data_IF_099015056551
#
_entry.id   IF_099015056551
#
_cell.length_a   1.000
_cell.length_b   1.000
_cell.length_c   1.000
_cell.angle_alpha   90.00
_cell.angle_beta   90.00
_cell.angle_gamma   90.00
#
_symmetry.space_group_name_H-M   'P 1'
#
loop_
_entity.id
_entity.type
_entity.pdbx_description
1 polymer ?
#
# COMPACT_ATOMS: atom_id res chain seq x y z
N UNK A 1 -62.11 36.69 -12.96
CA UNK A 1 -62.33 37.33 -11.89
C UNK A 1 -62.02 36.98 -10.73
N UNK A 2 -60.97 37.23 -10.33
CA UNK A 2 -60.37 37.17 -8.92
C UNK A 2 -60.97 38.48 -8.22
N UNK A 3 -60.98 37.51 -7.07
CA UNK A 3 -61.08 38.19 -5.85
C UNK A 3 -60.90 37.93 -4.52
N UNK A 4 -59.64 38.39 -3.92
CA UNK A 4 -58.54 38.26 -2.57
C UNK A 4 -59.57 38.35 -1.54
N UNK A 5 -58.92 37.43 -0.45
CA UNK A 5 -59.33 37.80 1.15
C UNK A 5 -58.84 36.76 1.83
N UNK A 6 -57.91 36.75 2.59
CA UNK A 6 -56.80 37.58 3.89
C UNK A 6 -57.10 36.59 4.40
N UNK A 7 -56.94 35.26 4.79
CA UNK A 7 -56.88 34.36 6.30
C UNK A 7 -55.81 34.77 7.24
N UNK A 8 -55.70 35.84 8.15
CA UNK A 8 -55.09 36.00 9.29
C UNK A 8 -54.28 34.54 9.65
N UNK A 9 -53.48 34.41 9.71
CA UNK A 9 -52.76 33.37 10.73
C UNK A 9 -53.05 33.60 12.65
N UNK A 10 -53.34 32.78 12.95
CA UNK A 10 -53.75 32.53 14.19
C UNK A 10 -52.32 31.42 14.40
N UNK A 11 -51.43 31.65 14.93
CA UNK A 11 -50.12 31.39 16.24
C UNK A 11 -50.85 30.59 17.19
N UNK A 12 -51.17 29.40 17.02
CA UNK A 12 -51.93 28.29 18.34
C UNK A 12 -50.55 28.00 19.48
N UNK A 13 -50.14 29.08 19.84
CA UNK A 13 -49.07 28.59 21.02
C UNK A 13 -49.68 27.71 21.97
N UNK A 14 -49.75 26.28 21.75
CA UNK A 14 -50.05 25.35 22.58
C UNK A 14 -49.25 25.03 23.78
N UNK A 15 -49.71 25.87 24.68
CA UNK A 15 -48.99 26.04 26.15
C UNK A 15 -49.18 24.34 26.57
N UNK A 16 -48.03 23.47 26.04
CA UNK A 16 -47.58 22.33 26.71
C UNK A 16 -46.60 22.78 28.05
N UNK A 17 -46.52 24.35 28.78
CA UNK A 17 -46.80 23.95 29.89
C UNK A 17 -47.40 23.73 31.12
N UNK A 18 -48.77 23.12 31.04
CA UNK A 18 -49.79 22.92 32.04
C UNK A 18 -49.62 21.57 32.43
N UNK A 19 -49.18 20.19 31.52
CA UNK A 19 -49.41 19.14 31.28
C UNK A 19 -48.14 18.40 32.84
N UNK A 20 -46.76 19.29 32.73
CA UNK A 20 -46.14 18.78 33.69
C UNK A 20 -46.74 18.85 35.34
N UNK A 21 -47.36 20.14 35.35
CA UNK A 21 -48.03 20.40 36.53
C UNK A 21 -49.11 19.23 37.19
N UNK A 22 -49.47 18.48 36.37
CA UNK A 22 -50.37 17.62 37.50
C UNK A 22 -50.29 16.20 37.62
N UNK A 23 -48.64 16.00 37.29
CA UNK A 23 -48.34 14.56 37.56
C UNK A 23 -47.89 14.73 39.13
N UNK A 24 -47.69 15.88 40.03
CA UNK A 24 -47.22 16.14 41.03
C UNK A 24 -48.43 16.12 42.58
N UNK A 25 -49.87 16.26 42.03
CA UNK A 25 -51.10 16.39 42.98
C UNK A 25 -52.08 15.34 42.96
N UNK A 26 -52.08 14.74 43.94
CA UNK A 26 -53.42 13.86 43.90
C UNK A 26 -54.41 14.77 44.30
N UNK A 27 -55.41 14.96 43.65
CA UNK A 27 -56.54 15.97 43.87
C UNK A 27 -57.56 15.33 44.09
N UNK A 28 -57.96 14.97 46.06
CA UNK A 28 -58.78 14.78 46.74
C UNK A 28 -59.68 15.97 46.51
N UNK A 29 -61.11 15.90 46.03
CA UNK A 29 -61.29 17.68 46.48
C UNK A 29 -61.94 17.28 48.08
N UNK A 30 -62.33 18.16 48.58
CA UNK A 30 -62.73 18.45 50.38
C UNK A 30 -64.07 19.24 49.92
N UNK A 31 -65.02 18.88 50.16
CA UNK A 31 -66.52 19.61 49.95
C UNK A 31 -66.50 19.61 51.38
N UNK A 32 -66.87 20.96 51.89
CA UNK A 32 -67.06 21.70 53.30
C UNK A 32 -67.86 22.42 53.52
N UNK A 33 -69.03 21.83 53.68
CA UNK A 33 -70.25 22.50 54.17
C UNK A 33 -70.76 22.13 55.87
N UNK A 34 -70.37 22.88 56.63
CA UNK A 34 -70.52 22.73 57.67
C UNK A 34 -72.03 22.19 58.27
N UNK A 35 -71.92 20.90 58.97
CA UNK A 35 -72.56 21.02 60.45
C UNK A 35 -71.80 19.94 61.46
N UNK A 36 -71.68 19.83 62.69
CA UNK A 36 -70.69 19.27 63.62
C UNK A 36 -70.90 17.45 63.56
N UNK A 37 -69.50 17.96 63.68
CA UNK A 37 -68.65 15.87 64.31
C UNK A 37 -69.01 15.41 63.31
N UNK A 38 -68.17 14.55 62.33
CA UNK A 38 -68.19 13.45 61.96
C UNK A 38 -67.11 13.19 60.52
N UNK A 39 -66.35 11.81 60.65
CA UNK A 39 -65.41 11.43 60.48
C UNK A 39 -65.24 11.61 58.71
N UNK A 40 -64.04 12.40 58.28
CA UNK A 40 -64.20 12.62 56.80
C UNK A 40 -63.99 11.01 56.16
N UNK A 41 -65.12 10.69 55.17
CA UNK A 41 -64.76 9.26 54.27
C UNK A 41 -64.26 9.47 53.70
N UNK A 42 -63.03 8.46 52.93
CA UNK A 42 -62.74 9.14 51.54
C UNK A 42 -63.14 7.85 50.15
N UNK A 43 -63.85 8.14 49.23
CA UNK A 43 -64.44 7.79 48.27
C UNK A 43 -63.44 7.98 47.16
N UNK A 44 -63.06 6.91 46.37
CA UNK A 44 -62.33 7.05 45.36
C UNK A 44 -62.99 7.43 44.21
N UNK A 45 -62.88 8.72 43.74
CA UNK A 45 -63.85 9.55 42.47
C UNK A 45 -63.58 8.65 41.58
N UNK A 46 -64.34 7.53 40.62
CA UNK A 46 -63.60 6.93 39.57
C UNK A 46 -63.67 8.03 38.39
N UNK A 47 -61.90 8.01 37.98
CA UNK A 47 -61.55 8.76 36.57
C UNK A 47 -62.89 8.11 35.47
N UNK A 48 -63.52 9.20 35.20
CA UNK A 48 -64.29 9.12 34.13
C UNK A 48 -63.63 8.77 32.75
N UNK A 49 -64.42 8.19 31.62
CA UNK A 49 -63.40 7.41 30.28
C UNK A 49 -63.12 8.57 29.67
N UNK A 50 -63.66 9.60 29.65
CA UNK A 50 -62.94 11.20 28.91
C UNK A 50 -61.80 11.45 29.31
N UNK A 51 -61.50 11.34 30.85
CA UNK A 51 -59.95 12.13 31.17
C UNK A 51 -59.16 10.79 31.55
N UNK A 52 -59.20 9.47 30.97
CA UNK A 52 -58.68 8.60 31.11
C UNK A 52 -58.46 8.19 29.62
N UNK A 53 -59.09 8.72 28.60
CA UNK A 53 -58.77 8.70 27.27
C UNK A 53 -57.76 9.82 26.86
N UNK A 54 -57.94 10.94 27.66
CA UNK A 54 -56.88 11.86 27.09
C UNK A 54 -55.19 11.71 28.14
N UNK A 55 -55.61 11.13 29.04
CA UNK A 55 -54.29 10.90 29.61
C UNK A 55 -53.64 9.67 28.20
N UNK A 56 -54.17 8.60 28.13
CA UNK A 56 -53.99 7.86 27.13
C UNK A 56 -53.07 8.29 25.79
N UNK A 57 -54.00 9.13 25.37
CA UNK A 57 -53.46 10.25 24.13
C UNK A 57 -52.81 10.66 24.33
N UNK A 58 -52.00 11.38 25.60
CA UNK A 58 -51.03 12.37 25.78
C UNK A 58 -49.56 10.98 25.68
N UNK A 59 -49.82 10.66 26.48
CA UNK A 59 -49.06 9.04 26.74
C UNK A 59 -48.74 8.75 25.21
N UNK A 60 -49.63 8.50 24.42
CA UNK A 60 -49.48 7.98 23.09
C UNK A 60 -48.66 9.22 22.32
N UNK A 61 -48.56 10.35 22.06
CA UNK A 61 -48.13 11.62 21.60
C UNK A 61 -46.73 11.47 22.28
N UNK A 62 -46.58 10.91 23.66
CA UNK A 62 -45.01 11.49 24.08
C UNK A 62 -44.36 10.13 23.61
N UNK A 63 -44.89 9.13 23.38
CA UNK A 63 -44.28 7.68 22.95
C UNK A 63 -43.98 7.82 21.59
N UNK A 64 -44.73 8.60 20.50
CA UNK A 64 -44.70 9.42 19.27
C UNK A 64 -43.20 10.32 19.26
N UNK A 65 -43.27 11.04 20.06
CA UNK A 65 -42.30 12.02 20.35
C UNK A 65 -41.10 11.77 20.51
N UNK A 66 -40.98 10.69 21.36
CA UNK A 66 -39.69 9.71 21.76
C UNK A 66 -39.25 9.26 20.46
N UNK A 67 -39.98 8.43 19.57
CA UNK A 67 -40.00 7.78 18.46
C UNK A 67 -39.05 8.70 17.49
N UNK A 68 -39.61 9.48 17.31
CA UNK A 68 -39.15 10.64 16.25
C UNK A 68 -37.81 11.61 16.71
N UNK A 69 -37.61 11.72 18.12
CA UNK A 69 -36.26 12.00 18.91
C UNK A 69 -35.38 10.85 18.11
N UNK A 70 -35.91 9.44 18.72
CA UNK A 70 -34.65 8.32 18.00
C UNK A 70 -34.15 8.34 16.42
N UNK A 71 -35.24 8.21 15.80
CA UNK A 71 -34.91 8.51 13.97
C UNK A 71 -34.06 10.01 13.78
N UNK A 72 -34.36 10.97 14.26
CA UNK A 72 -33.63 12.31 14.09
C UNK A 72 -32.20 12.16 14.78
N UNK A 73 -32.17 11.42 15.73
CA UNK A 73 -30.40 11.12 15.64
C UNK A 73 -29.87 9.99 14.85
N UNK A 74 -30.32 9.25 14.30
CA UNK A 74 -30.13 8.31 12.99
C UNK A 74 -30.24 8.77 11.79
N UNK A 75 -30.61 9.76 11.42
CA UNK A 75 -30.56 10.86 10.47
C UNK A 75 -29.30 12.28 10.21
N UNK A 76 -29.15 12.39 12.15
CA UNK A 76 -27.79 13.86 11.97
C UNK A 76 -26.84 13.20 11.28
N UNK A 77 -25.72 14.79 11.12
CA UNK A 77 -24.70 14.35 10.41
C UNK A 77 -23.29 13.51 11.57
N UNK A 78 -22.42 12.62 11.44
CA UNK A 78 -21.62 12.07 12.22
C UNK A 78 -20.99 12.54 13.25
N UNK A 79 -20.80 14.87 12.78
CA UNK A 79 -20.12 15.10 13.98
C UNK A 79 -20.70 15.70 14.97
N UNK A 80 -21.82 15.57 15.11
CA UNK A 80 -23.59 15.97 16.10
C UNK A 80 -23.32 15.10 16.66
N UNK A 81 -23.44 13.54 16.00
CA UNK A 81 -23.64 12.47 17.07
C UNK A 81 -22.33 11.99 17.92
N UNK A 82 -21.39 12.28 17.36
CA UNK A 82 -19.98 12.53 18.50
C UNK A 82 -20.04 13.29 19.57
N UNK A 83 -20.55 14.39 19.72
CA UNK A 83 -20.66 15.23 20.83
C UNK A 83 -21.49 14.70 22.03
N UNK A 84 -20.75 14.22 23.26
CA UNK A 84 -21.68 14.24 24.40
C UNK A 84 -21.07 15.37 25.06
N UNK A 85 -22.32 15.97 26.02
CA UNK A 85 -22.35 17.32 26.80
C UNK A 85 -22.96 16.41 28.24
N UNK A 86 -21.68 16.20 29.29
CA UNK A 86 -21.77 16.12 30.45
C UNK A 86 -22.32 14.02 30.26
N UNK A 87 -21.56 13.34 29.69
CA UNK A 87 -22.30 12.36 29.20
C UNK A 87 -23.42 11.67 29.05
N UNK A 88 -24.37 12.66 28.39
CA UNK A 88 -25.87 13.04 27.67
C UNK A 88 -25.38 12.90 26.28
N UNK A 89 -26.43 12.45 25.08
CA UNK A 89 -26.40 12.52 23.99
C UNK A 89 -26.61 14.12 23.47
N UNK A 90 -26.24 14.92 22.88
CA UNK A 90 -27.06 16.30 22.58
C UNK A 90 -28.36 16.18 22.05
N UNK A 91 -29.29 17.07 22.77
CA UNK A 91 -30.53 17.33 22.18
C UNK A 91 -30.40 17.69 20.93
N UNK A 92 -31.09 17.34 20.36
CA UNK A 92 -31.37 17.96 19.00
C UNK A 92 -32.34 18.52 18.37
N UNK A 93 -32.92 19.94 18.87
CA UNK A 93 -33.46 20.65 18.12
C UNK A 93 -33.86 20.67 16.80
N UNK A 94 -34.88 20.01 16.21
CA UNK A 94 -34.86 19.92 14.83
C UNK A 94 -35.27 21.66 13.94
N UNK A 95 -34.01 21.97 13.91
CA UNK A 95 -34.03 22.88 12.91
C UNK A 95 -33.13 22.54 11.34
N UNK A 96 -34.20 22.26 10.71
CA UNK A 96 -33.95 21.24 9.07
C UNK A 96 -32.75 20.91 8.65
N UNK A 97 -32.34 19.77 9.13
CA UNK A 97 -31.21 19.52 8.73
C UNK A 97 -31.63 18.59 7.30
N UNK A 98 -31.42 19.33 5.90
CA UNK A 98 -31.42 18.76 4.61
C UNK A 98 -30.70 18.14 4.71
N UNK A 99 -30.46 16.86 4.20
CA UNK A 99 -29.20 15.78 4.25
C UNK A 99 -28.77 16.56 2.93
N UNK A 100 -27.11 16.41 2.62
CA UNK A 100 -26.72 17.30 1.60
C UNK A 100 -26.88 16.24 0.62
N UNK A 101 -28.13 16.28 -0.50
CA UNK A 101 -28.22 15.48 -1.73
C UNK A 101 -27.14 15.96 -2.72
N UNK A 102 -26.76 14.84 -3.66
CA UNK A 102 -25.71 15.55 -4.52
C UNK A 102 -26.91 14.66 -5.87
N UNK A 103 -26.58 15.22 -6.98
CA UNK A 103 -26.99 15.08 -8.37
C UNK A 103 -25.89 14.68 -9.00
N UNK A 104 -26.06 13.06 -8.97
CA UNK A 104 -24.50 12.81 -9.94
C UNK A 104 -25.72 11.79 -11.36
N UNK A 105 -24.97 11.93 -12.52
CA UNK A 105 -24.93 11.37 -13.99
C UNK A 105 -24.55 9.79 -13.67
N UNK A 106 -25.11 8.96 -14.06
CA UNK A 106 -25.07 7.74 -14.39
C UNK A 106 -25.14 7.53 -15.65
N UNK A 107 -24.47 6.93 -16.30
CA UNK A 107 -24.65 6.97 -17.93
C UNK A 107 -25.62 8.08 -18.29
N UNK A 108 -27.20 7.55 -19.01
CA UNK A 108 -27.87 8.31 -19.92
C UNK A 108 -29.16 9.16 -18.53
N UNK A 109 -29.00 8.49 -17.49
CA UNK A 109 -30.12 9.37 -16.49
C UNK A 109 -29.15 10.02 -14.83
N UNK A 110 -29.64 10.58 -14.33
CA UNK A 110 -29.41 11.85 -13.33
C UNK A 110 -29.73 11.12 -11.67
N UNK A 111 -28.95 10.99 -10.70
CA UNK A 111 -29.26 10.03 -9.93
C UNK A 111 -29.55 10.69 -8.84
N UNK A 112 -30.38 11.22 -7.62
CA UNK A 112 -30.09 12.00 -6.57
C UNK A 112 -29.63 11.25 -5.17
N UNK A 113 -28.23 10.98 -4.88
CA UNK A 113 -27.75 10.12 -3.65
C UNK A 113 -28.01 10.98 -2.34
N UNK A 114 -27.75 10.73 -1.51
CA UNK A 114 -27.56 10.96 -0.20
C UNK A 114 -25.60 10.43 0.00
N UNK A 115 -24.68 11.48 0.12
CA UNK A 115 -23.83 11.20 0.29
C UNK A 115 -23.09 10.49 2.04
N UNK A 116 -24.74 10.97 2.79
CA UNK A 116 -24.13 10.95 4.44
C UNK A 116 -25.02 8.79 4.43
N UNK A 117 -25.84 8.53 3.42
CA UNK A 117 -26.30 7.45 3.78
C UNK A 117 -25.46 5.99 3.40
N UNK A 118 -25.19 5.15 3.93
CA UNK A 118 -24.14 3.84 3.72
C UNK A 118 -25.15 3.25 2.69
N UNK A 119 -26.52 3.35 2.31
CA UNK A 119 -27.13 2.70 1.18
C UNK A 119 -27.17 3.42 0.01
N UNK A 120 -26.72 4.49 0.51
CA UNK A 120 -26.64 5.23 -1.07
C UNK A 120 -25.91 4.66 -2.23
N UNK A 121 -26.13 4.91 -3.23
CA UNK A 121 -24.95 4.64 -4.18
C UNK A 121 -23.43 4.85 -4.32
N UNK A 122 -22.48 4.43 -4.44
CA UNK A 122 -21.59 4.81 -4.36
C UNK A 122 -21.17 5.70 -5.87
N UNK A 123 -20.34 6.97 -5.54
CA UNK A 123 -19.90 7.88 -6.53
C UNK A 123 -18.51 7.47 -7.16
N UNK A 124 -17.97 6.41 -6.68
CA UNK A 124 -16.92 6.13 -7.31
C UNK A 124 -16.64 4.40 -7.23
N UNK A 125 -16.60 3.97 -8.08
CA UNK A 125 -16.25 2.42 -7.91
C UNK A 125 -15.53 2.18 -7.15
N UNK A 126 -16.21 1.25 -6.02
CA UNK A 126 -15.49 0.29 -5.34
C UNK A 126 -15.22 1.22 -3.85
N UNK A 127 -15.41 2.61 -3.61
CA UNK A 127 -14.80 3.34 -2.36
C UNK A 127 -16.21 3.80 -2.15
N UNK A 128 -16.82 3.09 -0.50
CA UNK A 128 -17.72 4.19 -0.04
C UNK A 128 -17.90 5.70 0.50
N UNK A 129 -18.86 6.57 0.04
CA UNK A 129 -18.80 7.71 -0.02
C UNK A 129 -18.93 8.40 1.45
N UNK A 130 -19.45 7.38 2.03
CA UNK A 130 -18.91 7.74 3.46
C UNK A 130 -17.01 7.71 4.09
N UNK A 131 -16.18 6.84 2.97
CA UNK A 131 -15.01 7.39 3.19
C UNK A 131 -14.32 8.29 2.96
N UNK A 132 -14.82 9.35 1.67
CA UNK A 132 -13.89 10.06 1.43
C UNK A 132 -14.35 11.40 2.48
N UNK A 133 -15.49 11.32 3.02
CA UNK A 133 -16.18 12.28 4.34
C UNK A 133 -15.19 11.90 5.47
N UNK A 134 -15.25 11.39 5.60
CA UNK A 134 -14.30 10.25 6.62
C UNK A 134 -12.76 11.35 7.01
N UNK A 135 -12.68 10.61 5.68
CA UNK A 135 -10.80 11.33 5.38
C UNK A 135 -10.69 12.87 4.83
N UNK A 136 -12.08 13.34 4.95
CA UNK A 136 -11.54 14.71 5.13
C UNK A 136 -11.48 15.37 3.10
N UNK A 137 -11.86 14.51 2.27
CA UNK A 137 -11.78 14.32 0.75
C UNK A 137 -13.04 14.71 -0.06
N UNK A 138 -13.78 15.11 0.91
CA UNK A 138 -15.33 15.59 0.16
C UNK A 138 -15.35 16.63 -0.72
N UNK A 139 -14.03 17.86 -1.27
CA UNK A 139 -13.90 18.28 -1.80
C UNK A 139 -13.39 17.48 -3.37
N UNK A 140 -12.44 16.49 -3.37
CA UNK A 140 -12.44 15.49 -4.17
C UNK A 140 -13.10 14.56 -4.55
N UNK A 141 -13.86 14.48 -3.91
CA UNK A 141 -15.28 13.26 -4.44
C UNK A 141 -16.59 13.81 -5.14
N UNK A 142 -16.29 15.13 -5.30
CA UNK A 142 -17.08 15.72 -6.41
C UNK A 142 -16.26 15.70 -7.72
N UNK A 143 -15.31 15.11 -8.03
CA UNK A 143 -14.15 14.88 -9.35
C UNK A 143 -14.66 13.47 -9.86
N UNK A 144 -14.82 13.26 -11.12
CA UNK A 144 -14.77 11.98 -11.64
C UNK A 144 -13.98 11.12 -10.94
N UNK A 145 -12.44 11.01 -11.04
CA UNK A 145 -11.70 10.70 -10.32
C UNK A 145 -10.74 10.90 -9.25
N UNK A 146 -11.50 11.29 -8.87
CA UNK A 146 -11.66 10.83 -7.08
C UNK A 146 -10.98 10.03 -6.81
N UNK A 147 -11.34 9.08 -6.56
CA UNK A 147 -10.26 7.79 -6.12
C UNK A 147 -9.43 7.18 -7.08
N UNK A 148 -8.71 7.92 -8.04
CA UNK A 148 -7.52 7.72 -8.71
C UNK A 148 -6.62 8.81 -8.28
N UNK A 149 -7.29 10.18 -7.48
CA UNK A 149 -6.62 11.24 -6.79
C UNK A 149 -5.06 10.75 -6.26
N UNK A 150 -4.07 11.58 -6.13
CA UNK A 150 -3.29 11.59 -4.61
C UNK A 150 -3.17 13.36 -4.08
N UNK A 151 -4.51 12.67 -2.98
CA UNK A 151 -4.87 14.27 -1.83
C UNK A 151 -3.93 14.89 -1.23
N UNK A 152 -2.88 14.04 -0.99
CA UNK A 152 -1.81 14.52 0.28
C UNK A 152 -0.62 14.84 -0.50
N UNK A 153 -0.28 14.01 -1.33
CA UNK A 153 0.78 14.40 -2.60
C UNK A 153 2.11 13.32 -2.69
N UNK A 154 1.70 12.38 -1.75
CA UNK A 154 2.53 11.13 -1.24
C UNK A 154 3.04 10.46 -2.40
N UNK A 155 2.45 10.26 -3.34
CA UNK A 155 2.29 9.35 -4.48
C UNK A 155 1.36 8.06 -4.65
N UNK A 156 0.32 7.89 -3.64
CA UNK A 156 -0.24 6.99 -3.15
C UNK A 156 -1.56 7.66 -4.20
N UNK A 157 -2.42 6.81 -4.30
CA UNK A 157 -3.95 7.21 -4.53
C UNK A 157 -4.87 7.09 -4.11
N UNK A 158 -5.97 7.53 -3.82
CA UNK A 158 -6.94 7.52 -2.77
C UNK A 158 -7.76 6.13 -2.96
N UNK A 159 -7.43 5.38 -4.27
CA UNK A 159 -7.93 4.06 -4.01
C UNK A 159 -6.75 3.04 -3.32
N UNK A 160 -5.70 2.80 -3.60
CA UNK A 160 -4.95 2.52 -3.23
C UNK A 160 -4.65 2.13 -1.72
N UNK A 161 -4.91 3.76 -1.17
CA UNK A 161 -4.98 4.07 0.25
C UNK A 161 -6.36 3.25 1.04
N UNK A 162 -7.11 3.28 0.37
CA UNK A 162 -8.36 2.95 0.91
C UNK A 162 -8.49 1.28 0.87
N UNK A 163 -7.95 1.01 -0.08
CA UNK A 163 -7.69 -0.64 -0.08
C UNK A 163 -6.51 -0.93 1.13
N UNK A 164 -5.13 -0.23 1.16
CA UNK A 164 -4.38 -0.39 2.85
C UNK A 164 -4.94 -0.45 3.86
N UNK A 165 -6.08 0.77 4.19
CA UNK A 165 -6.41 1.20 5.10
C UNK A 165 -6.23 2.32 6.12
N UNK A 166 -5.60 3.57 5.18
CA UNK A 166 -4.19 4.14 5.26
C UNK A 166 -5.44 5.41 5.49
N UNK A 167 -4.78 6.53 5.79
CA UNK A 167 -5.54 7.49 5.67
C UNK A 167 -4.58 8.96 4.62
N UNK A 168 -5.84 8.84 3.63
CA UNK A 168 -5.20 9.91 2.27
C UNK A 168 -5.18 11.49 2.49
N UNK A 169 -5.39 12.06 3.29
CA UNK A 169 -5.50 13.29 3.59
C UNK A 169 -3.89 13.46 4.63
N UNK A 170 -3.31 12.50 5.01
CA UNK A 170 -2.04 12.39 5.94
C UNK A 170 -1.25 11.80 5.24
N UNK A 171 -0.10 12.79 4.43
CA UNK A 171 1.13 12.04 3.78
C UNK A 171 2.29 11.27 4.93
N UNK A 172 2.26 11.18 5.55
CA UNK A 172 2.76 10.38 6.59
C UNK A 172 2.42 8.61 6.33
N UNK A 173 1.19 8.83 6.51
CA UNK A 173 0.03 7.47 6.41
C UNK A 173 0.13 6.83 4.86
N UNK A 174 1.13 6.11 4.74
CA UNK A 174 1.32 5.90 2.89
C UNK A 174 1.23 4.37 3.72
N UNK A 175 0.46 3.70 2.28
CA UNK A 175 0.91 2.16 2.02
C UNK A 175 2.25 1.96 2.05
N UNK A 176 2.94 0.25 1.89
CA UNK A 176 3.50 -0.21 1.32
C UNK A 176 4.13 0.09 -0.07
N UNK A 177 5.40 0.35 -0.20
CA UNK A 177 5.60 1.01 -1.68
C UNK A 177 5.61 -0.41 -2.59
N UNK A 178 5.77 -1.38 -2.17
CA UNK A 178 5.66 -2.65 -3.30
C UNK A 178 4.73 -3.97 -1.95
N UNK A 179 3.58 -4.60 -2.63
CA UNK A 179 2.29 -4.74 -1.92
C UNK A 179 1.40 -5.20 -2.45
N UNK A 180 1.07 -6.88 -2.85
CA UNK A 180 0.23 -6.97 -3.40
C UNK A 180 -0.17 -6.19 -4.87
N UNK A 181 -0.92 -5.02 -5.69
CA UNK A 181 -1.47 -4.33 -6.79
C UNK A 181 -0.51 -3.63 -6.54
N UNK A 182 -0.09 -3.05 -5.24
CA UNK A 182 0.57 -1.73 -5.10
C UNK A 182 2.25 -1.60 -6.04
N UNK A 183 2.74 -0.82 -7.00
CA UNK A 183 4.25 -0.86 -7.35
C UNK A 183 4.16 0.88 -7.27
N UNK A 184 4.89 0.43 -6.33
CA UNK A 184 5.60 2.46 -6.60
C UNK A 184 6.99 2.55 -6.94
N UNK A 185 7.52 1.89 -7.73
CA UNK A 185 8.97 1.77 -7.64
C UNK A 185 9.18 2.13 -9.34
N UNK A 186 10.36 2.86 -10.16
CA UNK A 186 10.58 2.50 -11.12
C UNK A 186 11.99 1.96 -11.46
N UNK A 187 12.30 0.95 -12.63
CA UNK A 187 13.48 0.94 -12.50
C UNK A 187 14.31 1.93 -13.65
N UNK A 188 15.22 2.88 -12.97
CA UNK A 188 15.69 3.74 -13.61
C UNK A 188 17.22 3.44 -14.47
N UNK A 189 17.91 2.45 -13.76
CA UNK A 189 19.14 2.35 -14.83
C UNK A 189 19.08 0.61 -14.94
N UNK A 190 19.04 0.23 -16.09
CA UNK A 190 19.74 -1.09 -15.92
C UNK A 190 21.29 -1.06 -16.50
N UNK A 191 22.68 -1.60 -15.88
CA UNK A 191 24.01 -2.04 -15.69
C UNK A 191 24.41 -3.21 -15.88
N UNK A 192 24.88 -3.65 -17.25
CA UNK A 192 25.30 -4.83 -17.20
C UNK A 192 26.57 -5.15 -16.93
N UNK A 193 27.44 -5.35 -16.30
CA UNK A 193 29.08 -5.72 -15.82
C UNK A 193 29.52 -7.02 -16.97
N UNK A 194 30.15 -6.82 -17.83
CA UNK A 194 30.69 -8.09 -18.63
C UNK A 194 31.74 -7.90 -18.03
N UNK A 195 32.53 -9.17 -17.71
CA UNK A 195 33.69 -8.95 -17.72
C UNK A 195 34.62 -10.90 -17.62
N UNK A 196 35.86 -10.80 -18.23
CA UNK A 196 36.43 -12.50 -18.49
C UNK A 196 37.70 -12.22 -17.38
N UNK A 197 37.82 -13.31 -16.56
CA UNK A 197 38.57 -13.72 -15.75
C UNK A 197 39.13 -15.24 -16.38
N UNK A 198 40.90 -14.48 -16.71
CA UNK A 198 41.60 -15.40 -17.63
C UNK A 198 42.74 -15.94 -16.25
N UNK A 199 43.26 -16.99 -15.91
CA UNK A 199 44.14 -17.60 -15.00
C UNK A 199 45.87 -17.57 -16.18
N UNK A 200 46.58 -17.26 -15.86
CA UNK A 200 47.90 -17.63 -16.42
C UNK A 200 47.83 -19.24 -16.70
N UNK A 201 48.44 -19.35 -17.85
CA UNK A 201 48.36 -20.95 -18.25
C UNK A 201 49.48 -21.52 -17.55
N UNK A 202 50.57 -20.96 -16.70
CA UNK A 202 51.43 -22.06 -16.28
C UNK A 202 50.53 -22.48 -15.08
N UNK A 203 49.53 -22.00 -14.73
CA UNK A 203 48.83 -22.71 -13.44
C UNK A 203 48.72 -23.59 -13.99
N UNK A 204 47.60 -24.01 -14.87
CA UNK A 204 47.46 -25.13 -15.12
C UNK A 204 48.51 -26.77 -14.56
N UNK A 205 49.11 -26.54 -14.39
CA UNK A 205 50.44 -27.60 -14.62
C UNK A 205 50.54 -28.15 -12.91
N UNK A 206 50.27 -28.78 -12.57
CA UNK A 206 50.06 -29.61 -11.00
C UNK A 206 51.37 -29.41 -10.56
N UNK A 207 52.36 -29.74 -11.17
CA UNK A 207 53.97 -29.97 -10.54
C UNK A 207 54.27 -28.68 -10.61
N UNK A 208 53.76 -27.14 -10.91
CA UNK A 208 53.97 -26.24 -10.64
C UNK A 208 53.68 -25.69 -9.27
N UNK A 209 54.51 -25.35 -8.42
CA UNK A 209 54.55 -25.46 -7.09
C UNK A 209 54.55 -23.58 -6.73
N UNK A 210 53.55 -22.96 -6.58
CA UNK A 210 52.77 -21.60 -6.70
C UNK A 210 51.97 -21.34 -5.44
N UNK A 211 52.07 -20.41 -4.52
CA UNK A 211 51.26 -20.31 -3.50
C UNK A 211 50.08 -18.72 -3.83
N UNK A 212 50.21 -18.26 -4.83
CA UNK A 212 49.54 -17.09 -5.81
C UNK A 212 49.39 -18.17 -7.58
N UNK A 213 47.80 -16.88 -7.54
CA UNK A 213 47.59 -17.47 -8.75
C UNK A 213 47.38 -15.77 -9.83
N UNK A 214 48.30 -15.62 -10.62
CA UNK A 214 47.96 -14.64 -11.87
C UNK A 214 46.65 -14.95 -12.55
N UNK A 215 45.23 -13.58 -12.46
CA UNK A 215 44.43 -13.96 -12.44
C UNK A 215 43.86 -12.34 -13.51
N UNK A 216 44.11 -12.36 -14.93
CA UNK A 216 43.77 -11.12 -15.54
C UNK A 216 42.45 -11.09 -15.53
N UNK A 217 41.40 -9.63 -15.21
CA UNK A 217 40.80 -9.76 -15.53
C UNK A 217 40.33 -8.39 -16.32
N UNK A 218 39.41 -9.18 -17.61
CA UNK A 218 39.46 -8.14 -18.98
C UNK A 218 37.94 -7.30 -19.10
N UNK A 219 37.81 -6.51 -19.25
CA UNK A 219 36.17 -6.21 -19.45
C UNK A 219 35.69 -6.25 -20.75
N UNK A 220 34.46 -6.88 -20.49
CA UNK A 220 33.82 -7.65 -22.03
C UNK A 220 32.88 -6.47 -22.57
N UNK A 221 32.78 -6.26 -24.49
CA UNK A 221 31.89 -5.30 -24.38
C UNK A 221 30.28 -6.30 -24.38
N UNK A 222 29.36 -5.55 -24.72
CA UNK A 222 27.69 -6.18 -25.23
C UNK A 222 27.70 -7.42 -25.71
N UNK A 223 29.06 -7.48 -27.13
CA UNK A 223 29.05 -8.62 -27.34
C UNK A 223 30.04 -10.14 -27.75
N UNK A 224 30.46 -9.83 -26.01
CA UNK A 224 31.32 -10.55 -25.32
C UNK A 224 32.58 -10.09 -26.02
N UNK A 225 32.92 -9.21 -26.62
CA UNK A 225 34.70 -8.89 -27.00
C UNK A 225 34.89 -8.63 -25.74
N UNK A 226 36.28 -9.16 -25.50
CA UNK A 226 37.72 -7.45 -25.07
C UNK A 226 37.92 -6.61 -24.99
N UNK A 227 38.28 -6.37 -24.26
CA UNK A 227 38.30 -4.61 -24.34
C UNK A 227 39.53 -4.47 -23.75
N UNK A 228 40.39 -3.05 -24.13
CA UNK A 228 41.65 -2.39 -23.47
C UNK A 228 41.59 -2.35 -22.02
N UNK A 229 40.32 -2.71 -21.36
CA UNK A 229 40.04 -2.08 -19.94
C UNK A 229 40.67 -3.62 -19.27
N UNK A 230 41.34 -3.97 -19.00
CA UNK A 230 42.27 -5.12 -18.23
C UNK A 230 42.91 -5.02 -16.81
N UNK A 231 42.75 -5.78 -15.87
CA UNK A 231 43.60 -5.42 -14.70
C UNK A 231 44.50 -6.92 -14.23
N UNK A 232 45.87 -6.93 -14.50
CA UNK A 232 46.47 -8.32 -13.58
C UNK A 232 46.71 -8.01 -12.55
N UNK A 233 46.86 -8.82 -11.33
CA UNK A 233 46.95 -9.22 -10.19
C UNK A 233 47.08 -10.70 -10.05
N UNK A 234 47.86 -11.09 -8.88
CA UNK A 234 48.31 -12.29 -8.45
C UNK A 234 47.34 -11.97 -7.26
N UNK A 235 47.09 -13.45 -6.57
CA UNK A 235 45.81 -13.88 -5.38
C UNK A 235 46.19 -15.13 -4.40
N UNK A 236 46.20 -14.82 -3.45
CA UNK A 236 46.34 -16.09 -2.62
C UNK A 236 45.05 -16.91 -2.12
N UNK A 237 45.41 -17.73 -1.78
CA UNK A 237 43.93 -18.27 -1.04
C UNK A 237 43.27 -17.50 0.43
N UNK A 238 42.67 -16.88 0.36
CA UNK A 238 41.46 -16.30 1.09
C UNK A 238 41.15 -14.83 0.49
N UNK A 239 41.96 -14.40 -0.44
CA UNK A 239 41.94 -13.24 -0.86
C UNK A 239 40.71 -13.04 -1.61
N UNK A 240 40.50 -11.89 -1.56
CA UNK A 240 38.87 -11.55 -2.44
C UNK A 240 39.11 -10.93 -3.87
N UNK A 241 38.97 -11.22 -5.18
CA UNK A 241 39.31 -10.95 -6.31
C UNK A 241 38.36 -9.70 -6.51
N UNK A 242 39.05 -9.49 -6.68
CA UNK A 242 38.79 -7.92 -7.67
C UNK A 242 38.09 -8.32 -9.02
N UNK A 243 37.19 -7.47 -9.55
CA UNK A 243 36.04 -7.76 -10.73
C UNK A 243 35.84 -6.65 -10.89
N UNK A 244 36.69 -5.93 -12.13
CA UNK A 244 36.78 -4.33 -12.39
C UNK A 244 36.42 -3.18 -11.28
N UNK A 245 35.70 -2.50 -10.97
CA UNK A 245 35.35 -2.00 -9.46
C UNK A 245 34.87 -2.51 -8.70
N UNK A 246 34.39 -3.86 -8.93
CA UNK A 246 33.57 -4.56 -7.69
C UNK A 246 34.86 -5.64 -6.89
N UNK A 247 35.51 -4.62 -5.46
CA UNK A 247 36.86 -5.48 -5.02
C UNK A 247 36.02 -6.92 -4.40
N UNK A 248 35.16 -7.32 -3.53
CA UNK A 248 34.60 -8.42 -3.13
C UNK A 248 33.63 -9.33 -3.81
N UNK A 249 33.54 -9.59 -4.89
CA UNK A 249 33.04 -10.40 -5.68
C UNK A 249 32.81 -11.99 -6.08
N UNK A 250 34.59 -12.54 -6.09
CA UNK A 250 34.55 -13.66 -5.53
C UNK A 250 35.32 -13.88 -4.08
N UNK A 251 36.29 -15.00 -3.83
CA UNK A 251 37.26 -15.06 -2.91
C UNK A 251 37.53 -16.45 -3.48
N UNK A 252 38.94 -16.41 -3.33
CA UNK A 252 39.59 -17.43 -3.61
C UNK A 252 39.80 -18.55 -2.20
N UNK A 253 38.47 -19.49 -2.93
CA UNK A 253 38.89 -20.70 -1.67
C UNK A 253 40.19 -21.72 -1.68
N UNK A 254 40.40 -22.11 -2.40
CA UNK A 254 41.26 -22.68 -2.61
C UNK A 254 42.00 -23.32 -3.99
N UNK A 255 43.32 -23.62 -4.31
CA UNK A 255 43.64 -24.31 -5.71
C UNK A 255 43.72 -26.15 -5.48
N UNK A 256 42.47 -26.10 -6.39
CA UNK A 256 42.19 -28.10 -5.99
C UNK A 256 43.26 -28.31 -8.14
N UNK A 257 42.96 -29.44 -7.27
CA UNK A 257 43.45 -30.51 -8.48
C UNK A 257 42.50 -31.31 -9.60
N UNK A 258 42.17 -31.46 -10.30
CA UNK A 258 40.99 -32.12 -10.90
C UNK A 258 41.14 -32.82 -12.29
N UNK A 259 40.47 -33.64 -12.41
CA UNK A 259 41.05 -34.98 -13.61
C UNK A 259 39.94 -34.11 -14.48
N UNK A 260 40.26 -33.86 -15.93
CA UNK A 260 38.84 -32.98 -17.13
C UNK A 260 39.09 -34.50 -18.05
N UNK A 261 38.44 -34.73 -19.14
CA UNK A 261 38.92 -35.20 -20.36
C UNK A 261 39.94 -34.69 -21.85
N UNK A 262 40.61 -35.27 -21.76
CA UNK A 262 41.81 -34.62 -22.94
C UNK A 262 41.03 -34.00 -23.84
N UNK A 263 41.17 -32.77 -24.60
CA UNK A 263 40.44 -32.01 -25.55
C UNK A 263 40.54 -33.12 -27.04
N UNK A 264 41.44 -33.82 -27.22
CA UNK A 264 41.18 -34.88 -28.84
C UNK A 264 40.71 -36.24 -28.26
N UNK A 265 41.12 -36.29 -27.02
CA UNK A 265 40.71 -37.82 -26.37
C UNK A 265 40.10 -37.64 -25.29
N UNK A 266 38.59 -38.00 -25.49
CA UNK A 266 37.66 -37.73 -24.06
C UNK A 266 38.02 -38.82 -23.49
N UNK A 267 38.55 -40.29 -23.11
CA UNK A 267 39.00 -41.39 -22.96
C UNK A 267 40.17 -41.51 -21.80
N UNK A 268 41.14 -40.27 -22.56
CA UNK A 268 41.86 -39.69 -21.74
C UNK A 268 41.51 -38.81 -20.83
N UNK A 269 42.13 -38.87 -19.63
CA UNK A 269 41.88 -37.87 -18.60
C UNK A 269 43.67 -37.04 -17.99
N UNK A 270 43.42 -35.95 -18.23
CA UNK A 270 44.47 -34.76 -18.28
C UNK A 270 44.11 -34.33 -16.67
N UNK A 271 44.82 -34.63 -15.55
CA UNK A 271 45.12 -33.73 -14.23
C UNK A 271 45.01 -32.50 -14.28
N UNK A 272 44.95 -31.58 -14.08
CA UNK A 272 45.19 -29.85 -14.43
C UNK A 272 44.53 -29.21 -12.64
N UNK A 273 45.66 -28.29 -12.31
CA UNK A 273 44.85 -27.31 -11.60
C UNK A 273 44.09 -26.36 -11.48
N UNK A 274 43.36 -26.10 -10.30
CA UNK A 274 42.05 -24.97 -11.05
C UNK A 274 42.10 -24.42 -10.14
N UNK A 275 41.59 -23.45 -9.89
CA UNK A 275 40.74 -22.30 -8.75
C UNK A 275 39.67 -22.63 -8.45
N UNK A 276 39.49 -22.66 -7.61
CA UNK A 276 38.56 -22.68 -6.62
C UNK A 276 37.58 -21.70 -6.24
N UNK A 277 36.75 -20.54 -6.66
CA UNK A 277 36.39 -19.81 -6.13
C UNK A 277 35.15 -19.66 -5.47
N UNK A 278 35.06 -18.65 -4.22
CA UNK A 278 33.23 -18.97 -3.82
C UNK A 278 32.66 -17.29 -3.82
N UNK A 279 31.58 -17.46 -4.32
CA UNK A 279 30.61 -16.28 -4.73
C UNK A 279 30.01 -15.66 -3.39
N UNK A 280 30.88 -14.76 -3.08
CA UNK A 280 30.51 -13.74 -1.98
C UNK A 280 29.19 -12.91 -1.96
N UNK A 281 28.53 -13.30 -3.28
CA UNK A 281 27.44 -12.21 -3.08
C UNK A 281 25.72 -13.51 -2.79
N UNK A 282 26.26 -14.98 -3.51
CA UNK A 282 25.43 -16.00 -3.01
C UNK A 282 26.08 -16.86 -2.32
N UNK A 283 26.42 -16.36 -1.03
CA UNK A 283 27.40 -17.79 -0.15
C UNK A 283 26.34 -19.18 -0.60
N UNK A 284 25.30 -19.29 -1.14
CA UNK A 284 24.57 -20.59 -0.82
C UNK A 284 25.02 -21.44 -2.25
N UNK A 285 25.53 -20.23 -3.16
CA UNK A 285 26.23 -21.13 -4.52
C UNK A 285 27.26 -21.94 -4.09
N UNK A 286 26.97 -23.17 -5.52
CA UNK A 286 28.01 -24.31 -5.38
C UNK A 286 29.50 -23.30 -5.54
N UNK A 287 30.71 -23.72 -4.73
CA UNK A 287 32.10 -23.22 -5.31
C UNK A 287 32.38 -23.06 -7.11
N UNK A 288 32.76 -22.90 -7.62
CA UNK A 288 33.17 -22.58 -8.77
C UNK A 288 34.60 -22.79 -9.24
N UNK A 289 34.86 -23.71 -9.88
CA UNK A 289 36.23 -24.12 -10.35
C UNK A 289 36.22 -23.39 -12.20
N UNK A 290 37.24 -23.02 -12.23
CA UNK A 290 38.08 -21.78 -12.88
C UNK A 290 39.31 -22.51 -13.73
N UNK A 291 39.12 -23.47 -14.75
CA UNK A 291 40.75 -23.85 -15.10
C UNK A 291 41.04 -22.65 -16.04
N UNK A 292 42.48 -22.66 -16.08
CA UNK A 292 43.39 -21.75 -16.37
C UNK A 292 44.06 -21.93 -17.90
N UNK A 293 44.48 -20.32 -18.64
CA UNK A 293 44.64 -20.70 -19.69
C UNK A 293 43.41 -19.73 -20.72
N UNK A 294 43.25 -19.94 -21.58
CA UNK A 294 42.66 -18.89 -22.87
C UNK A 294 41.32 -20.03 -23.21
N UNK A 295 40.39 -19.21 -23.33
CA UNK A 295 38.85 -20.40 -24.09
C UNK A 295 39.87 -20.53 -25.46
N UNK A 296 39.76 -22.13 -26.05
CA UNK A 296 39.60 -22.27 -26.87
C UNK A 296 37.69 -21.84 -28.18
N UNK A 297 38.12 -21.48 -29.29
CA UNK A 297 37.27 -20.93 -30.31
C UNK A 297 36.44 -22.11 -30.14
N UNK A 298 34.87 -22.45 -29.95
CA UNK A 298 34.09 -23.75 -30.34
C UNK A 298 34.22 -25.05 -28.71
N UNK A 299 35.06 -24.23 -27.90
CA UNK A 299 34.93 -25.42 -26.52
C UNK A 299 33.74 -25.68 -26.01
N UNK A 300 33.36 -26.95 -25.54
CA UNK A 300 32.06 -26.77 -24.88
C UNK A 300 32.58 -26.65 -23.48
N UNK A 301 31.24 -25.69 -22.90
CA UNK A 301 30.91 -25.33 -21.48
C UNK A 301 31.48 -26.06 -20.71
N UNK A 302 31.77 -27.28 -20.27
CA UNK A 302 31.91 -28.03 -19.68
C UNK A 302 34.14 -28.28 -19.65
N UNK A 303 34.51 -27.75 -21.07
CA UNK A 303 35.98 -27.93 -21.09
C UNK A 303 36.34 -26.00 -21.19
N UNK A 304 35.58 -25.41 -20.91
CA UNK A 304 36.14 -24.42 -20.87
C UNK A 304 36.93 -23.65 -19.88
N UNK A 305 37.98 -23.06 -20.51
CA UNK A 305 39.29 -22.45 -19.63
C UNK A 305 38.79 -20.56 -19.59
N UNK A 306 38.99 -20.37 -18.34
CA UNK A 306 38.44 -19.29 -17.73
C UNK A 306 37.24 -19.13 -17.53
N UNK A 307 36.64 -17.66 -16.84
CA UNK A 307 35.23 -17.63 -16.64
C UNK A 307 35.00 -16.16 -17.16
N UNK A 308 33.79 -16.49 -17.53
CA UNK A 308 32.86 -14.97 -18.22
C UNK A 308 32.13 -14.35 -16.94
N UNK A 309 31.81 -13.22 -16.44
CA UNK A 309 31.06 -12.45 -15.65
C UNK A 309 30.29 -11.94 -16.73
N UNK A 310 28.80 -12.19 -16.18
CA UNK A 310 27.68 -11.01 -16.53
C UNK A 310 27.01 -10.37 -15.17
N UNK A 311 26.98 -9.73 -14.85
CA UNK A 311 26.27 -8.99 -13.38
C UNK A 311 25.73 -8.22 -13.79
N UNK A 312 24.45 -8.36 -13.99
CA UNK A 312 22.96 -7.31 -14.45
C UNK A 312 22.98 -7.01 -12.98
N UNK A 313 22.72 -5.50 -12.78
CA UNK A 313 22.66 -4.83 -12.01
C UNK A 313 21.14 -3.39 -12.03
N UNK A 314 19.89 -3.29 -11.68
CA UNK A 314 19.25 -2.59 -11.61
C UNK A 314 19.23 -0.96 -10.39
N UNK A 315 19.35 -0.26 -10.81
CA UNK A 315 19.18 1.21 -9.62
C UNK A 315 17.28 1.11 -9.97
N UNK A 316 16.83 1.16 -8.49
CA UNK A 316 15.13 1.09 -8.67
C UNK A 316 15.28 2.50 -7.90
N UNK A 317 14.34 3.09 -8.59
CA UNK A 317 13.99 4.47 -7.66
C UNK A 317 12.36 4.57 -6.64
N UNK A 318 12.15 5.04 -5.80
CA UNK A 318 10.49 5.10 -5.16
C UNK A 318 10.02 6.24 -5.58
N UNK A 319 8.98 5.95 -5.91
CA UNK A 319 8.06 6.91 -6.16
C UNK A 319 6.77 7.71 -5.81
N UNK A 320 7.11 7.11 -4.57
CA UNK A 320 5.73 7.62 -3.17
C UNK A 320 6.17 6.87 -2.02
N UNK A 321 5.48 7.99 -1.30
CA UNK A 321 6.03 7.46 0.41
C UNK A 321 6.80 8.67 1.18
N UNK A 322 7.10 8.63 2.09
CA UNK A 322 8.30 9.32 2.74
C UNK A 322 9.42 9.13 1.88
N UNK A 323 10.06 8.20 1.47
CA UNK A 323 11.14 7.65 0.84
C UNK A 323 11.50 7.98 -0.68
N UNK A 324 10.32 8.57 -1.33
CA UNK A 324 9.91 9.43 -2.82
C UNK A 324 11.44 9.91 -3.04
N UNK A 325 11.77 9.23 -4.24
CA UNK A 325 12.78 10.08 -5.08
C UNK A 325 14.35 9.70 -4.51
N UNK A 326 14.41 8.38 -3.11
CA UNK A 326 15.38 7.60 -2.82
C UNK A 326 15.80 6.57 -4.11
N UNK A 327 17.10 6.48 -4.26
CA UNK A 327 17.19 5.62 -5.27
C UNK A 327 18.17 4.57 -4.07
N UNK A 328 18.18 3.19 -4.86
CA UNK A 328 19.28 2.01 -4.41
C UNK A 328 18.83 0.81 -5.64
N UNK A 329 20.62 0.11 -5.43
CA UNK A 329 20.95 -0.53 -6.52
C UNK A 329 20.87 -1.92 -6.43
N UNK A 330 20.19 -3.13 -6.90
CA UNK A 330 19.99 -4.53 -6.42
C UNK A 330 20.88 -4.97 -7.76
N UNK A 331 21.31 -6.20 -7.45
CA UNK A 331 21.91 -7.41 -8.68
C UNK A 331 21.29 -8.62 -8.42
N UNK A 332 20.64 -8.60 -10.10
CA UNK A 332 20.02 -9.89 -10.51
C UNK A 332 20.16 -11.09 -9.58
N UNK A 333 19.09 -11.70 -8.82
CA UNK A 333 19.12 -12.42 -8.05
C UNK A 333 19.56 -12.39 -6.70
N UNK A 334 19.52 -11.40 -6.53
CA UNK A 334 20.41 -10.71 -4.85
C UNK A 334 18.63 -10.07 -4.25
N UNK A 335 18.85 -11.12 -3.18
CA UNK A 335 17.64 -10.76 -2.38
C UNK A 335 18.22 -9.32 -1.71
N UNK A 336 16.81 -8.63 -1.25
CA UNK A 336 16.73 -7.06 -1.14
C UNK A 336 15.65 -6.89 0.11
N UNK A 337 15.60 -5.35 0.78
CA UNK A 337 14.50 -5.15 1.14
C UNK A 337 14.54 -3.73 0.71
N UNK A 338 13.02 -3.47 0.48
CA UNK A 338 12.66 -2.38 -0.30
C UNK A 338 12.53 -1.08 0.88
N UNK A 339 13.21 0.03 0.83
CA UNK A 339 12.66 1.51 2.00
C UNK A 339 11.16 1.09 2.13
N UNK A 340 10.67 1.24 3.10
CA UNK A 340 9.02 1.47 3.01
C UNK A 340 8.34 0.45 3.19
N UNK A 341 9.13 -0.95 2.66
CA UNK A 341 8.59 -2.01 3.20
C UNK A 341 9.46 -2.60 3.69
N UNK A 342 8.47 -3.79 4.80
CA UNK A 342 9.08 -4.96 5.43
C UNK A 342 9.59 -6.32 4.71
N UNK A 343 8.84 -6.31 3.60
CA UNK A 343 9.04 -7.51 2.54
C UNK A 343 10.17 -7.79 2.17
N UNK A 344 10.76 -9.34 2.21
CA UNK A 344 11.76 -9.33 1.52
C UNK A 344 11.68 -9.46 0.13
N UNK A 345 12.36 -8.69 -0.99
CA UNK A 345 12.19 -8.69 -2.59
C UNK A 345 13.68 -9.60 -2.57
N UNK A 346 13.23 -9.94 -4.30
CA UNK A 346 14.02 -10.61 -4.70
C UNK A 346 14.40 -10.07 -6.44
N UNK A 347 15.24 -9.64 -6.89
CA UNK A 347 15.53 -9.21 -8.21
C UNK A 347 15.20 -10.65 -9.43
N UNK A 348 14.32 -10.98 -10.35
CA UNK A 348 14.32 -12.27 -10.65
C UNK A 348 14.53 -11.85 -12.23
N UNK A 349 14.25 -10.94 -12.99
CA UNK A 349 14.61 -10.71 -14.63
C UNK A 349 14.42 -9.00 -15.02
N UNK A 350 15.28 -9.28 -15.75
CA UNK A 350 15.24 -7.79 -16.28
C UNK A 350 14.77 -8.13 -17.72
N UNK A 351 13.32 -7.53 -18.21
CA UNK A 351 12.66 -7.52 -19.65
C UNK A 351 12.81 -6.21 -20.15
N UNK A 352 14.07 -6.52 -21.50
CA UNK A 352 14.31 -5.70 -21.80
C UNK A 352 13.28 -4.92 -23.06
N UNK A 353 12.57 -6.02 -23.58
CA UNK A 353 11.81 -5.98 -24.81
C UNK A 353 10.10 -5.19 -24.24
N UNK A 354 10.14 -5.42 -22.75
CA UNK A 354 8.45 -5.49 -22.35
C UNK A 354 8.89 -4.12 -21.20
N UNK A 355 10.18 -3.33 -21.50
CA UNK A 355 10.46 -2.31 -20.51
C UNK A 355 10.68 -2.23 -19.60
N UNK A 356 10.78 -3.70 -18.26
CA UNK A 356 10.51 -3.81 -17.25
C UNK A 356 10.97 -4.72 -16.74
N UNK A 357 11.17 -4.63 -15.13
CA UNK A 357 12.01 -5.61 -14.39
C UNK A 357 10.91 -6.29 -13.74
N UNK A 358 11.31 -7.45 -13.29
CA UNK A 358 10.24 -8.51 -12.61
C UNK A 358 11.09 -9.05 -11.17
N UNK A 359 10.53 -8.19 -10.07
CA UNK A 359 10.53 -8.35 -8.84
C UNK A 359 9.80 -9.72 -8.04
N UNK A 360 10.17 -10.72 -7.12
CA UNK A 360 9.49 -11.48 -6.29
C UNK A 360 9.35 -10.64 -5.09
N UNK A 361 8.45 -10.77 -4.45
CA UNK A 361 8.33 -10.38 -2.94
C UNK A 361 7.39 -11.28 -2.12
N UNK A 362 7.94 -11.53 -1.12
CA UNK A 362 7.67 -12.22 0.17
C UNK A 362 6.10 -12.37 0.40
N UNK A 363 5.39 -13.28 0.50
CA UNK A 363 4.12 -12.93 0.72
C UNK A 363 2.75 -12.34 -0.69
N UNK A 364 3.71 -12.56 -2.00
CA UNK A 364 2.75 -12.82 -2.93
C UNK A 364 3.31 -13.16 -3.54
N UNK A 365 1.79 -13.81 -4.30
CA UNK A 365 2.15 -15.45 -5.01
C UNK A 365 2.22 -15.09 -6.31
N UNK A 366 2.18 -13.62 -6.89
CA UNK A 366 2.72 -13.43 -8.19
C UNK A 366 4.01 -12.89 -8.47
N UNK A 367 4.93 -12.36 -9.16
CA UNK A 367 6.06 -12.07 -9.14
C UNK A 367 5.43 -10.48 -10.03
N UNK A 368 5.89 -9.40 -9.28
CA UNK A 368 5.55 -7.81 -9.39
C UNK A 368 6.28 -7.41 -10.77
N UNK A 369 5.28 -7.22 -12.04
CA UNK A 369 6.53 -6.38 -12.89
C UNK A 369 6.84 -4.57 -12.51
N UNK A 370 7.88 -4.22 -12.27
CA UNK A 370 8.12 -2.64 -12.08
C UNK A 370 8.74 -2.19 -13.60
N UNK A 371 7.92 -0.97 -13.91
CA UNK A 371 8.41 -0.32 -15.08
C UNK A 371 9.41 -0.17 -15.07
N UNK A 372 10.20 0.06 -16.15
CA UNK A 372 11.55 0.86 -16.68
C UNK A 372 11.23 2.39 -16.61
N UNK A 373 11.60 3.07 -15.81
CA UNK A 373 11.23 4.86 -16.05
C UNK A 373 11.88 4.96 -17.87
N UNK A 374 10.80 5.95 -17.96
CA UNK A 374 10.98 6.13 -19.76
C UNK A 374 12.33 7.19 -19.85
N UNK A 375 13.37 6.43 -20.94
CA UNK A 375 14.43 7.22 -20.98
C UNK A 375 13.97 8.58 -21.49
N UNK A 376 13.99 9.67 -20.44
CA UNK A 376 13.99 11.28 -20.83
C UNK A 376 15.29 11.30 -21.62
N UNK A 377 14.53 11.26 -23.31
CA UNK A 377 15.27 12.00 -24.12
C UNK A 377 15.97 13.26 -23.43
N UNK A 378 17.12 13.26 -22.63
CA UNK A 378 18.10 14.18 -23.00
C UNK A 378 18.97 14.30 -24.84
N UNK A 379 17.81 15.23 -25.52
CA UNK A 379 18.34 16.18 -26.46
C UNK A 379 19.19 16.70 -25.57
N UNK A 380 20.37 16.46 -25.21
CA UNK A 380 21.41 17.71 -24.92
C UNK A 380 22.00 17.66 -26.17
N UNK A 381 22.09 18.55 -26.94
CA UNK A 381 22.14 19.20 -27.91
C UNK A 381 24.02 19.68 -27.24
N UNK A 382 25.02 19.33 -27.95
CA UNK A 382 26.06 20.06 -28.11
C UNK A 382 26.81 19.23 -28.80
#
# INVERSE_FOLDING_TARGET
>A
MADNNNVKAKVTALTVGSVLGIIGLGLGAVNLMGDKAGVARFAPSKMDRETAAELSSSLDALRETQAINATVAEVAPLEVRKKTTGGKPPRLAPIFFAPQLWQIRQGDHNTVVDIYDEQSPTIHEGIPNLWFIENGLMADMGKAGAADMDSDGDGFTNREEYTAQTNPSDPDSCPPVVGGSIVKLEATKVETTRAQLLLEAMFADPSYKTDTVGITVTRLTKKGLPTKDSEKKDYKVGDDVKVLKEAKRFRVKEFATKEFPAAYDPSVKETERVLVLEDCYNPKAAPISVRAGRPRANEHAEHRHGMDIADTAVTFRITAGKDRGKEFKVLLGQGFTVPGCQAACTLREVNEVQNSVTISVQGVESPINVPMAAETANNSAE
#
